data_IF_192245066521
#
_entry.id   IF_192245066521
#
_cell.length_a   1.000
_cell.length_b   1.000
_cell.length_c   1.000
_cell.angle_alpha   90.00
_cell.angle_beta   90.00
_cell.angle_gamma   90.00
#
_symmetry.space_group_name_H-M   'P 1'
#
loop_
_entity.id
_entity.type
_entity.pdbx_description
1 polymer ?
#
# COMPACT_ATOMS: atom_id res chain seq x y z
N UNK A 1 5.77 -28.51 -1.34
CA UNK A 1 5.10 -27.76 -2.31
C UNK A 1 3.95 -26.74 -1.53
N UNK A 2 3.42 -27.36 -0.54
CA UNK A 2 2.22 -26.26 0.35
C UNK A 2 2.97 -24.99 0.24
N UNK A 3 3.80 -24.72 0.96
CA UNK A 3 4.12 -23.16 0.98
C UNK A 3 4.72 -22.44 -0.25
N UNK A 4 5.07 -23.22 -1.09
CA UNK A 4 4.85 -22.19 -2.57
C UNK A 4 4.11 -22.09 -3.26
N UNK A 5 3.06 -23.36 -3.11
CA UNK A 5 1.31 -22.64 -3.16
C UNK A 5 0.60 -21.25 -2.53
N UNK A 6 0.88 -21.59 -0.85
CA UNK A 6 0.73 -20.32 -0.23
C UNK A 6 1.39 -18.68 -0.32
N UNK A 7 2.72 -19.06 -0.91
CA UNK A 7 3.20 -17.66 -0.93
C UNK A 7 3.01 -17.51 -2.14
N UNK A 8 2.75 -18.28 -3.64
CA UNK A 8 1.87 -17.65 -4.71
C UNK A 8 0.93 -17.37 -4.87
N UNK A 9 0.04 -17.69 -4.42
CA UNK A 9 -1.64 -17.11 -3.59
C UNK A 9 -1.50 -15.48 -2.68
N UNK A 10 -0.43 -15.42 -1.54
CA UNK A 10 -0.13 -14.20 -0.67
C UNK A 10 0.81 -13.74 -2.04
N UNK A 11 1.58 -13.75 -3.06
CA UNK A 11 2.01 -12.43 -3.86
C UNK A 11 0.64 -12.09 -4.92
N UNK A 12 -0.54 -12.54 -5.64
CA UNK A 12 -1.31 -11.96 -6.03
C UNK A 12 -2.11 -11.16 -5.18
N UNK A 13 -2.71 -11.59 -3.93
CA UNK A 13 -2.98 -11.11 -3.14
C UNK A 13 -2.41 -9.47 -2.55
N UNK A 14 -1.05 -9.22 -2.37
CA UNK A 14 -0.13 -8.24 -2.57
C UNK A 14 -0.34 -7.08 -3.12
N UNK A 15 -0.70 -7.59 -4.80
CA UNK A 15 -0.70 -7.04 -5.56
C UNK A 15 -2.17 -6.16 -5.93
N UNK A 16 -3.20 -7.16 -5.77
CA UNK A 16 -4.43 -6.99 -6.02
C UNK A 16 -5.24 -5.81 -5.12
N UNK A 17 -4.88 -6.11 -3.68
CA UNK A 17 -5.12 -5.34 -2.99
C UNK A 17 -5.07 -4.24 -2.59
N UNK A 18 -3.43 -3.65 -3.37
CA UNK A 18 -3.46 -2.16 -3.23
C UNK A 18 -4.01 -1.49 -4.75
N UNK A 19 -3.59 -2.40 -5.69
CA UNK A 19 -4.21 -2.17 -7.09
C UNK A 19 -5.79 -1.78 -6.75
N UNK A 20 -6.58 -2.13 -6.55
CA UNK A 20 -7.99 -2.48 -6.49
C UNK A 20 -8.11 -0.71 -4.99
N UNK A 21 -7.88 -0.65 -3.90
CA UNK A 21 -7.83 0.39 -3.30
C UNK A 21 -7.55 1.49 -3.70
N UNK A 22 -6.26 1.67 -4.57
CA UNK A 22 -5.55 2.82 -5.34
C UNK A 22 -6.71 3.36 -6.09
N UNK A 23 -6.91 2.22 -6.93
CA UNK A 23 -8.05 2.55 -8.41
C UNK A 23 -9.29 3.13 -7.86
N UNK A 24 -10.24 2.16 -7.00
CA UNK A 24 -11.33 2.81 -5.98
C UNK A 24 -11.15 4.51 -5.55
N UNK A 25 -10.29 4.62 -4.76
CA UNK A 25 -10.33 5.86 -4.24
C UNK A 25 -9.96 6.96 -5.34
N UNK A 26 -9.48 6.80 -6.75
CA UNK A 26 -9.46 7.49 -7.81
C UNK A 26 -10.55 7.64 -8.04
N UNK A 27 -11.34 6.48 -8.88
CA UNK A 27 -12.89 6.60 -8.97
C UNK A 27 -13.53 7.79 -7.99
N UNK A 28 -13.45 6.94 -6.68
CA UNK A 28 -14.67 7.57 -5.54
C UNK A 28 -13.93 9.49 -5.85
N UNK A 29 -12.54 9.66 -5.76
CA UNK A 29 -12.49 11.71 -6.12
C UNK A 29 -12.73 12.18 -7.12
N UNK A 30 -12.96 11.42 -8.19
CA UNK A 30 -13.19 11.94 -9.57
C UNK A 30 -14.59 11.82 -10.13
N UNK A 31 -15.47 10.77 -9.62
CA UNK A 31 -16.85 10.62 -10.31
C UNK A 31 -17.59 10.93 -9.52
N UNK A 32 -17.44 10.50 -8.02
CA UNK A 32 -18.40 10.79 -6.57
C UNK A 32 -18.15 11.71 -5.93
N UNK A 33 -18.00 12.94 -6.19
CA UNK A 33 -17.99 14.25 -6.21
C UNK A 33 -18.87 14.27 -5.02
N UNK A 34 -20.38 14.37 -4.48
CA UNK A 34 -21.05 14.10 -3.76
C UNK A 34 -20.54 13.35 -2.21
N UNK A 35 -19.56 12.24 -2.56
CA UNK A 35 -19.51 11.72 -1.17
C UNK A 35 -18.21 12.27 -0.51
N UNK A 36 -17.69 14.04 -0.95
CA UNK A 36 -16.65 14.38 -0.52
C UNK A 36 -17.37 15.89 0.31
N UNK A 37 -17.02 15.67 1.54
CA UNK A 37 -17.95 17.23 2.34
C UNK A 37 -17.40 18.26 2.37
N UNK A 38 -15.74 18.34 1.46
CA UNK A 38 -15.08 19.47 1.09
C UNK A 38 -15.14 19.76 0.09
N UNK A 39 -15.22 20.46 -1.30
CA UNK A 39 -15.35 20.31 -3.21
C UNK A 39 -13.85 21.02 -3.11
N UNK A 40 -12.61 21.21 -2.03
CA UNK A 40 -11.47 21.45 -2.95
C UNK A 40 -10.81 20.33 -2.56
N UNK A 41 -11.38 19.05 -2.06
CA UNK A 41 -10.62 17.68 -1.93
C UNK A 41 -10.73 17.22 -3.39
N UNK A 42 -12.06 17.68 -4.16
CA UNK A 42 -12.11 16.67 -5.29
C UNK A 42 -11.38 17.10 -6.33
N UNK A 43 -11.22 15.86 -7.38
CA UNK A 43 -10.48 16.45 -8.90
C UNK A 43 -11.34 15.54 -9.95
N UNK A 44 -11.34 17.20 -10.91
CA UNK A 44 -11.68 17.38 -12.32
C UNK A 44 -10.61 16.58 -13.03
N UNK A 45 -11.63 16.20 -14.28
CA UNK A 45 -10.66 15.09 -15.54
C UNK A 45 -9.33 15.56 -15.46
N UNK A 46 -9.12 14.77 -14.53
CA UNK A 46 -7.35 13.99 -14.13
C UNK A 46 -7.43 12.49 -14.14
N UNK A 47 -6.37 12.04 -14.70
CA UNK A 47 -6.06 10.50 -14.69
C UNK A 47 -4.51 10.43 -14.44
N UNK A 48 -4.76 10.44 -13.16
CA UNK A 48 -2.97 10.71 -12.55
C UNK A 48 -1.39 9.61 -12.98
N UNK A 49 -2.52 8.25 -13.50
CA UNK A 49 -1.21 7.85 -14.13
C UNK A 49 -0.51 7.74 -15.55
N UNK A 50 -1.28 8.55 -16.05
CA UNK A 50 -1.15 9.60 -17.66
C UNK A 50 -0.43 10.48 -17.93
N UNK A 51 -1.51 11.71 -17.10
CA UNK A 51 -1.40 13.18 -17.33
C UNK A 51 -0.62 13.81 -16.15
N UNK A 52 -0.24 13.31 -14.79
CA UNK A 52 -0.16 13.62 -14.01
C UNK A 52 -0.62 14.80 -13.44
N UNK A 53 -1.85 14.96 -13.58
CA UNK A 53 -2.40 16.64 -13.19
C UNK A 53 -2.65 16.28 -11.34
N UNK A 54 -2.39 15.25 -11.05
CA UNK A 54 -2.14 14.85 -9.52
C UNK A 54 -1.47 13.91 -9.21
N UNK A 55 -0.92 13.42 -8.00
CA UNK A 55 -0.24 12.37 -7.37
C UNK A 55 -1.12 11.53 -7.07
N UNK A 56 -0.83 10.18 -7.29
CA UNK A 56 -1.98 9.27 -6.99
C UNK A 56 -2.10 8.85 -5.34
N UNK A 57 -1.06 9.26 -4.49
CA UNK A 57 -1.22 9.36 -3.13
C UNK A 57 -2.25 11.02 -2.94
N UNK A 58 -2.52 11.65 -3.55
CA UNK A 58 -3.48 12.67 -3.57
C UNK A 58 -4.75 12.14 -3.22
N UNK A 59 -5.29 11.11 -4.34
CA UNK A 59 -6.48 10.44 -4.13
C UNK A 59 -7.10 9.70 -3.02
N UNK A 60 -6.18 9.09 -2.04
CA UNK A 60 -6.16 8.36 -1.25
C UNK A 60 -6.28 9.58 0.47
N UNK A 61 -5.75 10.42 0.50
CA UNK A 61 -5.59 11.69 1.53
C UNK A 61 -6.82 11.77 2.40
N UNK A 62 -8.13 12.20 1.79
CA UNK A 62 -8.86 13.02 2.30
C UNK A 62 -10.25 11.82 2.77
N UNK A 63 -11.07 12.66 3.41
CA UNK A 63 -12.36 11.70 3.65
C UNK A 63 -13.11 11.87 2.25
N UNK A 64 -13.60 10.77 1.84
CA UNK A 64 -13.83 9.42 2.80
C UNK A 64 -12.27 8.23 2.12
N UNK A 65 -11.60 8.74 1.00
CA UNK A 65 -10.90 7.95 0.40
C UNK A 65 -10.22 6.86 1.48
N UNK A 66 -9.42 7.69 2.13
CA UNK A 66 -8.05 7.08 3.21
C UNK A 66 -8.56 6.24 4.06
N UNK A 67 -10.70 5.94 4.14
CA UNK A 67 -10.73 4.59 5.31
C UNK A 67 -10.71 3.05 4.11
N UNK A 68 -10.73 3.89 2.96
CA UNK A 68 -10.46 2.22 1.90
C UNK A 68 -8.98 2.19 1.83
N UNK A 69 -8.30 3.41 1.91
CA UNK A 69 -6.93 3.41 1.66
C UNK A 69 -6.15 2.11 2.46
N UNK A 70 -5.95 3.22 3.91
CA UNK A 70 -5.58 2.95 5.16
C UNK A 70 -5.71 1.33 5.42
N UNK A 71 -6.92 1.05 5.65
CA UNK A 71 -7.27 -0.51 5.73
C UNK A 71 -6.35 -1.53 4.75
N UNK A 72 -6.35 -1.20 3.98
CA UNK A 72 -5.81 -2.26 2.46
C UNK A 72 -4.63 -1.90 3.09
N UNK A 73 -3.45 -0.73 2.86
CA UNK A 73 -2.30 -0.88 3.09
C UNK A 73 -1.76 -1.36 4.53
N UNK A 74 -2.74 -1.95 5.36
CA UNK A 74 -2.26 -2.19 6.61
C UNK A 74 -2.42 -3.76 6.41
N UNK A 75 -3.14 -4.21 5.80
CA UNK A 75 -3.40 -5.30 5.24
C UNK A 75 -2.99 -6.17 4.33
N UNK A 76 -2.48 -5.22 3.50
CA UNK A 76 -0.84 -5.54 2.64
C UNK A 76 -0.06 -5.54 2.97
N UNK A 77 0.64 -4.78 4.27
CA UNK A 77 1.87 -4.94 5.32
C UNK A 77 1.78 -6.12 5.77
N UNK A 78 0.46 -6.03 6.40
CA UNK A 78 0.49 -7.73 7.18
C UNK A 78 1.06 -9.02 6.19
N UNK A 79 0.19 -8.90 4.79
CA UNK A 79 0.39 -9.77 4.22
C UNK A 79 2.13 -10.11 3.60
N UNK A 80 2.80 -8.66 3.59
CA UNK A 80 3.92 -8.48 2.72
C UNK A 80 5.04 -9.08 3.89
N UNK A 81 4.62 -9.03 5.26
CA UNK A 81 5.55 -10.05 6.48
C UNK A 81 5.59 -10.94 6.31
N UNK A 82 4.12 -11.73 6.15
CA UNK A 82 3.97 -13.23 6.04
C UNK A 82 4.55 -13.81 4.97
N UNK A 83 4.53 -13.55 4.15
CA UNK A 83 5.25 -13.35 2.15
C UNK A 83 6.16 -13.78 2.80
N UNK A 84 7.20 -12.71 3.54
CA UNK A 84 8.63 -12.65 3.39
C UNK A 84 9.01 -14.03 4.32
N UNK A 85 8.12 -14.07 5.48
CA UNK A 85 8.81 -15.27 6.74
C UNK A 85 8.93 -16.41 5.47
N UNK A 86 7.81 -16.76 4.64
CA UNK A 86 7.46 -18.23 4.18
C UNK A 86 8.41 -18.46 2.80
N UNK A 87 8.60 -16.95 2.55
CA UNK A 87 9.91 -16.92 1.68
C UNK A 87 11.42 -17.52 2.17
N UNK A 88 11.38 -17.28 3.46
CA UNK A 88 12.58 -17.57 4.09
C UNK A 88 12.68 -19.47 4.25
N UNK A 89 11.70 -19.97 4.38
CA UNK A 89 11.75 -21.24 4.39
C UNK A 89 12.18 -21.37 3.26
N UNK A 90 11.25 -21.72 2.19
CA UNK A 90 11.85 -22.19 0.53
C UNK A 90 13.08 -21.56 0.26
N UNK A 91 13.83 -20.32 0.24
CA UNK A 91 15.01 -19.96 0.38
C UNK A 91 16.04 -21.04 1.19
N UNK A 92 15.64 -21.05 2.37
CA UNK A 92 16.76 -22.12 3.47
C UNK A 92 16.33 -23.51 2.78
N UNK A 93 15.23 -23.76 2.41
CA UNK A 93 15.16 -25.31 1.19
C UNK A 93 16.13 -25.20 0.06
N UNK A 94 15.83 -24.25 -0.23
CA UNK A 94 16.75 -24.38 -1.76
C UNK A 94 17.99 -24.55 -1.81
N UNK A 95 18.96 -23.53 -0.47
CA UNK A 95 19.92 -23.04 -0.55
C UNK A 95 20.78 -23.24 0.22
N UNK A 96 20.11 -23.35 1.37
CA UNK A 96 20.97 -23.75 2.90
C UNK A 96 20.65 -22.13 3.67
N UNK A 97 21.77 -22.23 4.81
CA UNK A 97 21.88 -20.94 5.30
C UNK A 97 22.63 -20.08 4.93
N UNK A 98 22.52 -19.03 4.24
CA UNK A 98 23.63 -17.94 4.18
C UNK A 98 23.04 -16.36 4.71
N UNK A 99 24.15 -15.49 4.82
CA UNK A 99 23.55 -14.34 5.65
C UNK A 99 22.81 -13.41 4.50
N UNK A 100 22.44 -14.06 3.47
CA UNK A 100 22.06 -12.78 1.98
C UNK A 100 20.42 -13.62 2.68
N UNK A 101 19.80 -14.43 3.03
CA UNK A 101 18.45 -14.89 3.27
C UNK A 101 18.18 -13.85 4.94
N UNK A 102 18.85 -13.83 5.72
CA UNK A 102 18.65 -12.66 6.77
C UNK A 102 18.64 -11.08 5.92
N UNK A 103 19.45 -10.93 4.85
CA UNK A 103 19.25 -9.39 4.52
C UNK A 103 18.32 -9.38 3.60
N UNK A 104 17.12 -10.63 3.09
CA UNK A 104 16.25 -10.11 2.24
C UNK A 104 15.39 -10.46 2.82
N UNK A 105 14.76 -11.08 4.27
CA UNK A 105 13.90 -10.94 5.03
C UNK A 105 13.94 -9.59 5.68
N UNK A 106 15.27 -9.07 6.46
CA UNK A 106 15.34 -7.61 7.07
C UNK A 106 14.55 -6.75 6.23
N UNK A 107 15.19 -6.76 4.91
CA UNK A 107 15.01 -5.45 3.77
C UNK A 107 12.88 -5.83 3.46
N UNK A 108 12.71 -7.05 3.19
CA UNK A 108 11.13 -7.20 2.89
C UNK A 108 10.40 -6.70 4.57
N UNK A 109 10.84 -7.21 5.49
CA UNK A 109 9.88 -6.63 6.45
C UNK A 109 10.04 -5.54 6.81
N UNK A 110 11.46 -4.41 6.51
CA UNK A 110 11.21 -3.44 6.75
C UNK A 110 10.40 -2.47 5.65
N UNK A 111 10.45 -3.22 3.96
CA UNK A 111 9.22 -2.41 3.48
C UNK A 111 8.11 -2.69 3.73
N UNK A 112 7.69 -3.48 4.00
CA UNK A 112 6.18 -3.92 5.00
C UNK A 112 6.51 -2.74 6.22
N UNK A 113 6.96 -2.72 6.89
CA UNK A 113 6.52 -1.08 8.39
C UNK A 113 7.12 -0.10 7.17
N UNK A 114 7.48 0.46 6.59
CA UNK A 114 7.57 1.35 5.68
C UNK A 114 6.08 2.06 5.05
N UNK A 115 5.86 0.31 4.52
CA UNK A 115 4.25 1.00 3.97
C UNK A 115 3.40 0.91 4.94
N UNK A 116 3.54 0.60 5.98
CA UNK A 116 2.31 0.76 7.23
C UNK A 116 2.87 2.48 7.98
N UNK A 117 3.72 2.61 8.03
CA UNK A 117 4.01 4.47 8.50
C UNK A 117 3.66 5.23 7.39
N UNK A 118 3.76 4.93 6.11
CA UNK A 118 3.43 5.37 5.10
C UNK A 118 1.76 6.26 5.17
N UNK A 119 1.30 4.92 5.01
CA UNK A 119 -0.16 5.10 5.46
C UNK A 119 -0.74 5.63 6.48
N UNK A 120 -0.03 5.44 7.65
CA UNK A 120 -0.14 6.28 8.57
C UNK A 120 0.16 7.96 8.36
N UNK A 121 0.81 8.40 7.95
CA UNK A 121 1.37 9.93 7.90
C UNK A 121 0.48 10.74 6.69
N UNK A 122 -0.04 9.45 5.72
CA UNK A 122 -0.96 9.64 4.76
C UNK A 122 -2.02 10.67 5.22
N UNK A 123 -1.92 12.31 4.75
CA UNK A 123 -3.11 12.82 4.89
C UNK A 123 -2.98 13.42 6.18
N UNK A 124 -1.88 13.49 7.13
CA UNK A 124 -1.54 14.15 8.13
C UNK A 124 -0.80 15.51 7.49
N UNK A 125 -1.11 16.90 8.09
CA UNK A 125 -0.91 17.99 7.97
C UNK A 125 -0.28 17.96 9.35
N UNK A 126 1.05 18.47 8.96
CA UNK A 126 1.65 18.96 10.60
C UNK A 126 2.08 20.60 10.45
N UNK A 127 0.99 20.76 11.41
CA UNK A 127 1.01 22.32 11.54
C UNK A 127 2.03 23.03 12.17
N UNK A 128 3.51 23.29 11.24
CA UNK A 128 4.21 23.95 11.59
C UNK A 128 4.14 25.47 11.28
N UNK A 129 3.23 25.89 12.17
CA UNK A 129 3.04 27.37 12.13
C UNK A 129 2.79 27.91 13.76
N UNK A 130 3.73 28.04 14.35
CA UNK A 130 3.72 28.66 16.07
C UNK A 130 5.48 29.21 15.75
N UNK A 131 5.40 30.17 15.05
CA UNK A 131 6.76 31.20 15.77
C UNK A 131 6.63 32.05 14.52
#
# INVERSE_FOLDING_TARGET
>A
MEQIKKVKSMSIWIFIVPFVAVNTCLILITQFHGLFPNRADIIHNTFPYIDGGASISRTARVFPTYLIFKPAMFFTSYLLIRYWYLNKEILLKIGGEHKHIRKIIFFGVASAVALTVHSIFLGVKFDYENL
#
